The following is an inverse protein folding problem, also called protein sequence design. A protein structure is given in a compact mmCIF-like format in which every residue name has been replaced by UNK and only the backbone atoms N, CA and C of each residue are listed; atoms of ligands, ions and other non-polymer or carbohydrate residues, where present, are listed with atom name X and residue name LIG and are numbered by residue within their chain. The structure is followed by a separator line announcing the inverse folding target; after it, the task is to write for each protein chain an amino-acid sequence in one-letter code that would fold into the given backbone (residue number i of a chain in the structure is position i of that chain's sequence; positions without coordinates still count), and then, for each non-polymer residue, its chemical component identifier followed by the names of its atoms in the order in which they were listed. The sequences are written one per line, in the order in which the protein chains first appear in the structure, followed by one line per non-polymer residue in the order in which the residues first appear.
data_IF_070595488123
#
_entry.id   IF_070595488123
#
_cell.length_a   1.000
_cell.length_b   1.000
_cell.length_c   1.000
_cell.angle_alpha   90.00
_cell.angle_beta   90.00
_cell.angle_gamma   90.00
#
_symmetry.space_group_name_H-M   'P 1'
#
loop_
_entity.id
_entity.type
_entity.pdbx_description
1 polymer ?
#
# COMPACT_ATOMS: atom_id res chain seq x y z
N UNK A 1 -25.89 21.97 -54.20
CA UNK A 1 -26.01 22.65 -52.83
C UNK A 1 -26.24 21.80 -51.80
N UNK A 2 -28.20 21.29 -52.05
CA UNK A 2 -28.83 21.45 -50.93
C UNK A 2 -28.46 20.10 -49.91
N UNK A 3 -27.47 19.01 -50.45
CA UNK A 3 -26.99 18.06 -49.81
C UNK A 3 -25.78 18.29 -48.70
N UNK A 4 -24.65 19.30 -49.44
CA UNK A 4 -23.53 19.88 -48.29
C UNK A 4 -24.31 20.85 -47.30
N UNK A 5 -25.45 21.61 -47.69
CA UNK A 5 -25.73 22.08 -46.88
C UNK A 5 -26.49 21.41 -45.23
N UNK A 6 -27.07 20.21 -45.57
CA UNK A 6 -27.61 19.10 -44.91
C UNK A 6 -26.49 18.65 -44.21
N UNK A 7 -25.14 18.63 -44.38
CA UNK A 7 -23.89 17.88 -44.30
C UNK A 7 -23.43 18.54 -42.85
N UNK A 8 -23.30 19.76 -43.35
CA UNK A 8 -22.99 21.00 -42.61
C UNK A 8 -23.88 21.21 -40.88
N UNK A 9 -24.84 20.61 -41.37
CA UNK A 9 -25.88 20.98 -40.33
C UNK A 9 -25.88 19.95 -39.37
N UNK A 10 -26.02 19.22 -39.68
CA UNK A 10 -25.53 17.62 -39.02
C UNK A 10 -24.25 17.60 -38.10
N UNK A 11 -23.55 17.68 -39.14
CA UNK A 11 -22.10 17.81 -38.60
C UNK A 11 -22.08 19.22 -37.11
N UNK A 12 -22.72 20.00 -37.19
CA UNK A 12 -22.44 21.18 -36.14
C UNK A 12 -23.95 20.83 -35.18
N UNK A 13 -24.56 20.06 -35.05
CA UNK A 13 -25.46 19.53 -34.30
C UNK A 13 -24.38 18.49 -33.37
N UNK A 14 -23.68 17.66 -34.12
CA UNK A 14 -23.06 16.68 -33.71
C UNK A 14 -21.89 17.19 -32.48
N UNK A 15 -21.47 18.06 -33.06
CA UNK A 15 -20.34 19.16 -32.36
C UNK A 15 -21.25 19.57 -31.26
N UNK A 16 -21.94 20.72 -31.28
CA UNK A 16 -23.32 21.25 -30.16
C UNK A 16 -23.57 19.91 -29.69
N UNK A 17 -23.85 18.37 -29.68
CA UNK A 17 -24.38 18.15 -28.44
C UNK A 17 -23.05 17.51 -28.06
N UNK A 18 -21.90 16.53 -28.27
CA UNK A 18 -20.59 16.39 -27.87
C UNK A 18 -19.89 17.79 -26.91
N UNK A 19 -20.12 18.78 -26.67
CA UNK A 19 -20.05 19.79 -26.21
C UNK A 19 -20.90 20.21 -25.37
N UNK A 20 -22.30 20.17 -25.10
CA UNK A 20 -23.04 19.89 -23.97
C UNK A 20 -22.79 18.80 -23.36
N UNK A 21 -22.42 17.58 -23.71
CA UNK A 21 -22.10 16.66 -23.06
C UNK A 21 -20.99 16.42 -22.05
N UNK A 22 -19.63 17.03 -22.73
CA UNK A 22 -18.31 17.36 -22.00
C UNK A 22 -18.77 18.13 -20.69
N UNK A 23 -19.66 19.46 -21.65
CA UNK A 23 -19.18 20.48 -20.30
C UNK A 23 -20.69 19.81 -19.13
N UNK A 24 -21.41 19.16 -19.30
CA UNK A 24 -22.63 18.13 -18.62
C UNK A 24 -21.33 17.64 -17.41
N UNK A 25 -20.34 16.87 -17.89
CA UNK A 25 -20.17 15.63 -17.50
C UNK A 25 -18.99 16.69 -16.42
N UNK A 26 -17.83 17.60 -16.67
CA UNK A 26 -17.47 18.36 -16.23
C UNK A 26 -17.81 19.28 -15.10
N UNK A 27 -19.27 19.96 -14.81
CA UNK A 27 -20.28 20.46 -13.91
C UNK A 27 -20.23 19.13 -13.14
N UNK A 28 -20.77 18.45 -13.39
CA UNK A 28 -20.91 17.08 -12.58
C UNK A 28 -20.29 16.47 -12.00
N UNK A 29 -19.02 16.73 -12.19
CA UNK A 29 -17.80 16.05 -11.64
C UNK A 29 -17.52 17.60 -10.78
N UNK A 30 -17.50 18.88 -10.75
CA UNK A 30 -16.89 20.00 -10.55
C UNK A 30 -17.68 19.76 -9.17
N UNK A 31 -19.20 19.31 -9.30
CA UNK A 31 -19.96 19.69 -8.65
C UNK A 31 -20.26 18.79 -7.20
N UNK A 32 -20.06 17.25 -7.50
CA UNK A 32 -19.21 16.18 -6.84
C UNK A 32 -18.25 16.71 -5.88
N UNK A 33 -16.79 17.01 -6.13
CA UNK A 33 -15.98 17.20 -5.87
C UNK A 33 -16.35 18.62 -5.07
N UNK A 34 -17.34 19.32 -4.97
CA UNK A 34 -17.33 20.58 -3.92
C UNK A 34 -18.09 19.71 -3.10
N UNK A 35 -19.41 19.17 -2.81
CA UNK A 35 -21.06 19.17 -2.31
C UNK A 35 -20.61 17.87 -1.72
N UNK A 36 -20.76 16.74 -2.75
CA UNK A 36 -20.32 15.52 -1.78
C UNK A 36 -18.99 14.62 -2.83
N UNK A 37 -17.79 14.40 -2.07
CA UNK A 37 -16.87 14.22 -2.77
C UNK A 37 -16.72 12.52 -2.06
N UNK A 38 -16.30 11.68 -2.87
CA UNK A 38 -16.03 10.10 -2.60
C UNK A 38 -14.51 10.38 -1.69
N UNK A 39 -15.00 9.60 -0.84
CA UNK A 39 -14.09 9.25 0.06
C UNK A 39 -12.66 8.23 -0.28
N UNK A 40 -13.28 7.63 -1.25
CA UNK A 40 -11.82 6.45 -2.12
C UNK A 40 -11.92 6.49 -3.49
N UNK A 41 -10.56 6.77 -3.86
CA UNK A 41 -10.64 6.08 -5.11
C UNK A 41 -10.37 4.22 -5.18
N UNK A 42 -11.27 3.71 -5.82
CA UNK A 42 -11.39 1.86 -5.58
C UNK A 42 -10.64 1.22 -6.54
N UNK A 43 -10.81 2.10 -7.52
CA UNK A 43 -9.40 1.63 -8.79
C UNK A 43 -8.33 1.30 -8.41
N UNK A 44 -7.57 3.19 -8.16
CA UNK A 44 -6.15 3.22 -8.04
C UNK A 44 -6.22 2.65 -5.98
N UNK A 45 -6.88 2.23 -5.65
CA UNK A 45 -6.83 1.46 -4.38
C UNK A 45 -5.88 2.81 -3.39
N UNK A 46 -7.16 3.41 -3.15
CA UNK A 46 -6.41 4.59 -1.94
C UNK A 46 -7.24 6.03 -1.65
N UNK A 47 -6.99 6.48 -0.82
CA UNK A 47 -8.06 7.40 -0.52
C UNK A 47 -7.75 8.53 -1.58
N UNK A 48 -9.19 9.18 -2.12
CA UNK A 48 -9.75 9.96 -2.86
C UNK A 48 -8.89 11.52 -2.28
N UNK A 49 -8.45 11.96 -3.85
CA UNK A 49 -7.72 13.17 -3.69
C UNK A 49 -9.05 14.53 -3.09
N UNK A 50 -8.37 15.38 -2.15
CA UNK A 50 -9.73 16.36 -1.63
C UNK A 50 -8.93 17.60 -2.32
N UNK A 51 -9.91 18.65 -2.17
CA UNK A 51 -9.85 19.88 -3.09
C UNK A 51 -8.66 20.83 -1.36
N UNK A 52 -7.78 21.19 -1.75
CA UNK A 52 -6.52 21.99 -0.96
C UNK A 52 -7.45 23.02 -0.47
N UNK A 53 -7.36 24.35 0.24
CA UNK A 53 -7.37 25.67 0.44
C UNK A 53 -6.93 26.04 -0.65
N UNK A 54 -7.93 27.08 -0.89
CA UNK A 54 -7.40 28.41 -1.75
C UNK A 54 -6.74 29.47 -1.06
N UNK A 55 -5.37 29.72 -1.09
CA UNK A 55 -4.63 30.61 -0.33
C UNK A 55 -4.02 31.42 -1.56
N UNK A 56 -3.59 32.90 -1.21
CA UNK A 56 -2.81 33.41 -2.34
C UNK A 56 -1.32 32.76 -2.56
N UNK A 57 -0.97 31.98 -1.54
CA UNK A 57 0.68 31.04 -1.68
C UNK A 57 0.07 29.60 -2.95
N UNK A 58 -0.98 29.11 -1.86
CA UNK A 58 -1.33 27.91 -3.00
C UNK A 58 -1.62 28.67 -4.74
N UNK A 59 -2.40 29.51 -4.83
CA UNK A 59 -2.54 30.03 -6.41
C UNK A 59 -1.20 30.50 -7.08
N UNK A 60 -0.06 30.66 -6.29
CA UNK A 60 0.62 31.65 -7.37
C UNK A 60 1.51 30.40 -7.37
N UNK A 61 1.50 29.12 -6.62
CA UNK A 61 2.62 28.19 -7.12
C UNK A 61 2.04 26.91 -7.62
N UNK A 62 0.70 27.54 -8.18
CA UNK A 62 0.18 26.28 -8.38
C UNK A 62 -0.65 25.25 -8.02
N UNK A 63 -0.06 24.99 -6.94
CA UNK A 63 -0.64 23.80 -6.05
C UNK A 63 -2.00 23.25 -5.68
N UNK A 64 -2.48 24.68 -5.74
CA UNK A 64 -4.42 24.69 -5.65
C UNK A 64 -4.84 24.04 -6.92
N UNK A 65 -4.25 24.23 -8.21
CA UNK A 65 -4.73 24.07 -9.21
C UNK A 65 -4.29 22.65 -9.57
N UNK A 66 -3.24 22.22 -8.96
CA UNK A 66 -2.87 20.47 -9.20
C UNK A 66 -3.78 19.82 -8.37
N UNK A 67 -3.90 20.58 -6.76
CA UNK A 67 -5.00 19.71 -5.31
C UNK A 67 -6.38 19.35 -5.93
N UNK A 68 -7.20 20.90 -7.30
CA UNK A 68 -8.12 20.38 -7.67
C UNK A 68 -8.19 19.80 -8.80
N UNK A 69 -7.33 19.82 -10.14
CA UNK A 69 -7.05 18.78 -10.71
C UNK A 69 -7.53 17.16 -10.55
N UNK A 70 -6.25 16.99 -9.57
CA UNK A 70 -6.53 15.62 -9.06
C UNK A 70 -7.52 15.18 -8.03
N UNK A 71 -8.28 16.15 -7.01
CA UNK A 71 -9.60 15.92 -6.52
C UNK A 71 -11.00 15.41 -7.98
N UNK A 72 -10.82 16.59 -8.74
CA UNK A 72 -11.52 16.47 -9.79
C UNK A 72 -11.87 15.19 -11.02
N UNK A 73 -10.47 14.95 -11.24
CA UNK A 73 -10.03 13.75 -11.52
C UNK A 73 -10.62 12.37 -11.02
N UNK A 74 -10.86 12.07 -9.59
CA UNK A 74 -11.38 11.16 -8.69
C UNK A 74 -12.70 11.49 -8.59
N UNK A 75 -13.69 12.54 -9.09
CA UNK A 75 -14.79 12.69 -8.62
C UNK A 75 -16.08 12.81 -9.99
N UNK A 76 -15.26 13.04 -11.29
CA UNK A 76 -15.38 12.89 -12.66
C UNK A 76 -16.59 11.41 -12.49
N UNK A 77 -18.01 11.75 -12.53
CA UNK A 77 -18.67 10.73 -13.15
C UNK A 77 -18.20 9.56 -14.20
N UNK A 78 -18.50 8.19 -13.87
CA UNK A 78 -17.49 7.99 -14.93
C UNK A 78 -16.09 7.61 -15.67
N UNK A 79 -15.25 8.56 -15.07
CA UNK A 79 -13.83 8.42 -15.45
C UNK A 79 -13.25 7.10 -14.88
N UNK A 80 -13.70 6.45 -13.98
CA UNK A 80 -13.42 5.60 -13.36
C UNK A 80 -13.70 4.51 -14.35
N UNK A 81 -15.33 4.20 -14.88
CA UNK A 81 -15.66 2.98 -16.02
C UNK A 81 -15.17 3.61 -17.12
N UNK A 82 -14.92 4.56 -17.68
CA UNK A 82 -14.30 5.15 -18.85
C UNK A 82 -13.03 4.56 -18.63
N UNK A 83 -12.02 4.77 -17.55
CA UNK A 83 -10.56 4.40 -17.57
C UNK A 83 -10.77 2.66 -17.79
N UNK A 84 -11.55 2.05 -16.70
CA UNK A 84 -11.97 0.57 -16.85
C UNK A 84 -12.09 0.17 -18.22
N UNK A 85 -12.93 0.83 -19.34
CA UNK A 85 -13.62 0.10 -20.55
C UNK A 85 -12.01 0.47 -21.25
N UNK A 86 -11.26 1.37 -21.29
CA UNK A 86 -10.44 1.79 -22.15
C UNK A 86 -9.34 1.02 -21.85
N UNK A 87 -8.62 0.39 -20.75
CA UNK A 87 -7.94 -0.86 -20.11
C UNK A 87 -8.20 -1.68 -20.31
N UNK A 88 -9.63 -2.35 -19.83
CA UNK A 88 -10.40 -3.76 -20.58
C UNK A 88 -10.11 -3.93 -21.85
N UNK A 89 -10.47 -2.87 -22.59
CA UNK A 89 -10.54 -3.23 -24.25
C UNK A 89 -8.91 -3.36 -24.46
N UNK A 90 -7.94 -2.72 -24.20
CA UNK A 90 -6.40 -2.39 -24.28
C UNK A 90 -5.74 -3.92 -24.26
N UNK A 91 -5.93 -4.12 -22.89
CA UNK A 91 -5.26 -5.83 -22.05
C UNK A 91 -5.89 -6.95 -22.30
N UNK A 92 -7.23 -6.72 -23.23
CA UNK A 92 -7.86 -7.88 -23.38
C UNK A 92 -7.04 -8.90 -24.09
N UNK A 93 -6.13 -8.09 -25.49
CA UNK A 93 -5.59 -8.80 -26.31
C UNK A 93 -4.47 -8.99 -25.68
N UNK A 94 -3.51 -8.11 -24.95
CA UNK A 94 -1.94 -8.12 -24.22
C UNK A 94 -2.02 -9.58 -23.35
N UNK A 95 -3.62 -9.55 -22.56
CA UNK A 95 -3.85 -10.66 -21.29
C UNK A 95 -3.68 -12.25 -21.96
N UNK A 96 -4.20 -12.17 -23.39
CA UNK A 96 -4.65 -13.42 -24.17
C UNK A 96 -3.50 -13.80 -24.49
N UNK A 97 -2.56 -12.62 -24.71
CA UNK A 97 -0.88 -13.26 -25.87
C UNK A 97 -0.35 -13.61 -24.65
N UNK A 98 0.06 -12.66 -23.19
CA UNK A 98 0.79 -13.55 -22.33
C UNK A 98 0.10 -14.82 -21.70
N UNK A 99 -1.17 -14.98 -21.61
CA UNK A 99 -1.70 -16.09 -20.75
C UNK A 99 -1.50 -17.20 -21.90
N UNK A 100 -1.06 -17.11 -22.98
CA UNK A 100 -1.14 -18.54 -23.95
C UNK A 100 -0.03 -18.63 -23.60
N UNK A 101 1.11 -17.93 -24.11
CA UNK A 101 2.52 -17.81 -23.48
C UNK A 101 2.80 -18.41 -22.46
N UNK A 102 2.43 -18.06 -21.42
CA UNK A 102 2.57 -18.57 -19.91
C UNK A 102 2.06 -20.03 -19.18
N UNK A 103 1.17 -20.17 -20.29
CA UNK A 103 0.46 -22.01 -20.29
C UNK A 103 1.42 -22.36 -21.42
N UNK A 104 2.07 -22.01 -22.29
CA UNK A 104 2.65 -22.78 -23.32
C UNK A 104 3.93 -22.90 -22.75
N UNK A 105 4.26 -22.62 -21.67
CA UNK A 105 5.88 -22.44 -21.12
C UNK A 105 5.64 -22.22 -19.73
N UNK A 106 4.98 -23.26 -18.77
CA UNK A 106 4.48 -22.94 -17.32
C UNK A 106 6.10 -22.71 -16.81
N UNK A 107 6.86 -23.29 -16.87
CA UNK A 107 8.74 -23.35 -15.84
C UNK A 107 9.23 -22.20 -16.43
N UNK A 108 8.73 -21.19 -17.24
CA UNK A 108 9.82 -19.90 -17.95
C UNK A 108 8.43 -18.87 -17.56
N UNK A 109 8.99 -17.71 -16.28
CA UNK A 109 8.10 -16.16 -16.47
C UNK A 109 7.94 -15.81 -17.71
N UNK A 110 7.13 -15.60 -18.20
CA UNK A 110 6.67 -14.38 -19.18
C UNK A 110 6.27 -13.25 -18.57
N UNK A 111 7.33 -12.38 -19.02
CA UNK A 111 7.71 -10.75 -18.63
C UNK A 111 6.49 -9.86 -19.52
N UNK A 112 5.86 -9.11 -18.25
CA UNK A 112 5.07 -8.13 -19.13
C UNK A 112 4.99 -6.84 -18.20
N UNK A 113 5.63 -5.69 -18.87
CA UNK A 113 5.75 -4.62 -18.35
C UNK A 113 6.67 -4.79 -16.64
N UNK A 114 6.57 -4.42 -15.75
CA UNK A 114 7.47 -4.73 -14.45
C UNK A 114 7.11 -5.72 -13.97
N UNK A 115 6.05 -7.07 -14.41
CA UNK A 115 5.84 -8.36 -13.83
C UNK A 115 6.23 -9.37 -14.82
N UNK A 116 6.51 -10.36 -13.88
CA UNK A 116 6.52 -11.49 -14.53
C UNK A 116 5.56 -12.53 -14.23
N UNK A 117 4.96 -13.30 -15.11
CA UNK A 117 3.72 -13.95 -14.86
C UNK A 117 4.50 -15.78 -15.09
N UNK A 118 3.75 -16.27 -13.81
CA UNK A 118 4.58 -17.64 -13.68
C UNK A 118 3.04 -18.79 -13.65
N UNK A 119 3.29 -19.86 -14.60
CA UNK A 119 2.05 -20.72 -14.74
C UNK A 119 0.58 -19.90 -15.32
N UNK A 120 0.24 -18.74 -15.64
CA UNK A 120 -0.71 -18.54 -15.49
C UNK A 120 -1.43 -17.83 -14.40
N UNK A 121 -0.63 -17.80 -13.34
CA UNK A 121 -1.23 -17.89 -12.40
C UNK A 121 -0.50 -16.45 -11.20
N UNK A 122 0.48 -16.74 -11.31
CA UNK A 122 1.10 -15.23 -9.92
C UNK A 122 1.78 -13.93 -11.01
N UNK A 123 1.63 -13.39 -10.38
CA UNK A 123 2.24 -11.69 -10.69
C UNK A 123 3.34 -11.59 -9.66
N UNK A 124 4.25 -11.50 -10.45
CA UNK A 124 5.51 -11.18 -9.21
C UNK A 124 6.16 -9.54 -10.16
N UNK A 125 6.88 -9.00 -9.46
CA UNK A 125 7.15 -7.76 -9.85
C UNK A 125 8.40 -8.90 -10.72
N UNK A 126 9.15 -8.14 -11.66
CA UNK A 126 10.21 -8.27 -12.47
C UNK A 126 11.22 -7.61 -11.49
N UNK A 127 12.47 -9.06 -10.85
CA UNK A 127 13.82 -8.40 -10.26
C UNK A 127 14.11 -7.30 -10.30
N UNK A 128 14.54 -6.53 -9.54
CA UNK A 128 15.25 -5.27 -9.45
C UNK A 128 16.85 -5.88 -9.17
N UNK A 129 17.67 -5.14 -10.08
CA UNK A 129 19.18 -5.64 -9.85
C UNK A 129 19.48 -4.96 -8.44
N UNK A 130 20.77 -5.56 -7.96
CA UNK A 130 21.26 -4.88 -6.70
C UNK A 130 21.86 -3.20 -6.82
N UNK A 131 22.84 -3.53 -8.11
CA UNK A 131 22.88 -2.15 -8.45
C UNK A 131 22.07 -0.69 -9.01
N UNK A 132 20.81 -1.47 -9.23
CA UNK A 132 19.51 -0.11 -8.75
C UNK A 132 19.34 0.17 -7.73
N UNK A 133 19.15 -0.84 -6.88
CA UNK A 133 18.84 -0.52 -5.30
C UNK A 133 19.73 0.54 -4.55
N UNK A 134 21.54 -0.56 -4.71
CA UNK A 134 21.82 0.50 -4.12
C UNK A 134 22.74 1.65 -3.48
N UNK A 135 22.42 3.09 -4.50
CA UNK A 135 21.83 3.92 -3.66
C UNK A 135 20.65 4.34 -3.07
N UNK A 136 20.07 4.03 -3.33
CA UNK A 136 18.95 4.06 -2.82
C UNK A 136 19.12 3.21 -0.78
N UNK A 137 19.72 2.30 -1.14
CA UNK A 137 19.54 0.97 0.24
C UNK A 137 21.52 2.20 0.91
N UNK A 138 22.13 3.28 0.09
CA UNK A 138 23.01 3.92 0.94
C UNK A 138 22.50 5.29 1.46
N UNK A 139 22.10 5.87 0.74
CA UNK A 139 20.74 7.19 1.43
C UNK A 139 20.24 6.45 2.38
N UNK A 140 19.51 5.41 3.01
CA UNK A 140 18.47 5.23 4.14
C UNK A 140 19.99 4.69 5.04
N UNK A 141 20.46 4.14 4.91
CA UNK A 141 21.30 3.29 5.51
C UNK A 141 22.32 4.98 6.22
N UNK A 142 22.52 5.25 5.97
CA UNK A 142 22.91 7.29 5.91
C UNK A 142 22.12 8.01 6.80
N UNK A 143 20.69 7.90 6.29
CA UNK A 143 19.76 8.88 7.21
C UNK A 143 19.13 7.85 8.70
N UNK A 144 19.64 6.27 8.71
CA UNK A 144 19.23 5.99 9.60
C UNK A 144 20.38 5.43 10.81
N UNK A 145 21.64 6.07 10.04
CA UNK A 145 22.87 5.97 10.80
C UNK A 145 22.83 7.66 11.35
N UNK A 146 22.45 8.56 10.82
CA UNK A 146 22.12 9.55 11.67
C UNK A 146 21.32 10.13 12.51
N UNK A 147 19.83 9.49 12.42
CA UNK A 147 19.08 9.49 13.65
C UNK A 147 19.37 8.69 14.79
N UNK A 148 20.26 7.17 14.54
CA UNK A 148 20.56 6.52 15.74
C UNK A 148 21.85 7.83 15.95
N UNK A 149 22.43 8.25 15.48
CA UNK A 149 23.20 8.94 16.02
C UNK A 149 22.95 10.14 17.35
N UNK A 150 21.83 10.81 16.91
CA UNK A 150 20.70 11.69 17.06
C UNK A 150 19.87 11.67 18.17
N UNK A 151 19.88 10.27 18.22
CA UNK A 151 18.90 9.73 19.83
C UNK A 151 19.46 9.09 20.48
N UNK A 152 20.32 8.83 21.19
CA UNK A 152 21.49 7.54 21.93
C UNK A 152 20.46 7.09 23.02
N UNK A 153 19.17 7.93 23.12
CA UNK A 153 18.49 7.30 24.65
C UNK A 153 17.61 6.24 23.86
N UNK A 154 17.60 6.23 22.48
CA UNK A 154 16.49 5.11 21.96
C UNK A 154 17.07 3.88 21.37
N UNK A 155 16.63 2.80 21.98
CA UNK A 155 17.19 1.19 21.51
C UNK A 155 16.19 1.25 19.69
N UNK A 156 17.23 1.25 18.83
CA UNK A 156 16.91 1.06 17.18
C UNK A 156 16.98 0.01 17.09
N UNK A 157 16.23 -0.75 15.92
CA UNK A 157 15.73 -1.87 15.51
C UNK A 157 15.23 -2.03 13.69
N UNK A 158 16.03 -2.23 13.37
CA UNK A 158 16.17 -2.59 11.79
C UNK A 158 15.05 -4.38 11.40
N UNK A 159 14.30 -4.00 10.55
CA UNK A 159 13.53 -4.94 10.17
C UNK A 159 12.98 -4.77 8.64
N UNK A 160 13.61 -6.02 7.79
CA UNK A 160 13.39 -5.71 5.79
C UNK A 160 12.69 -6.41 6.03
N UNK A 161 11.52 -6.26 5.21
CA UNK A 161 10.87 -7.30 4.40
C UNK A 161 11.41 -7.09 2.79
N UNK A 162 11.58 -8.64 2.19
CA UNK A 162 11.61 -8.67 1.07
C UNK A 162 10.80 -8.68 0.30
N UNK A 163 10.56 -7.97 -0.20
CA UNK A 163 9.50 -7.18 -0.76
C UNK A 163 9.32 -8.19 -2.47
N UNK A 164 8.20 -7.56 -3.06
CA UNK A 164 7.88 -8.85 -4.12
C UNK A 164 8.68 -8.61 -4.82
N UNK A 165 9.73 -7.32 -5.46
CA UNK A 165 10.36 -6.78 -6.74
C UNK A 165 11.81 -7.34 -5.91
N UNK A 166 11.98 -7.53 -4.31
CA UNK A 166 13.18 -7.71 -4.06
C UNK A 166 14.10 -8.51 -3.04
N UNK A 167 13.41 -9.71 -3.77
CA UNK A 167 13.54 -11.16 -2.91
C UNK A 167 14.41 -12.29 -3.92
N UNK A 168 14.70 -13.08 -3.21
CA UNK A 168 16.05 -14.29 -4.06
C UNK A 168 15.00 -14.91 -4.83
N UNK A 169 13.87 -14.99 -4.45
CA UNK A 169 13.14 -15.99 -5.25
C UNK A 169 12.74 -15.62 -7.08
N UNK A 170 13.20 -14.29 -6.99
CA UNK A 170 12.64 -13.69 -8.31
C UNK A 170 13.90 -13.54 -9.15
N UNK A 171 14.97 -13.34 -7.94
CA UNK A 171 16.40 -13.33 -8.54
C UNK A 171 16.65 -14.01 -9.13
N UNK A 172 16.62 -15.49 -8.45
CA UNK A 172 16.89 -16.78 -8.73
C UNK A 172 18.46 -17.09 -8.55
N UNK A 173 18.75 -16.08 -7.41
CA UNK A 173 19.59 -16.24 -6.13
C UNK A 173 19.94 -15.21 -4.97
N UNK A 174 21.25 -15.09 -4.24
CA UNK A 174 20.49 -14.48 -3.16
C UNK A 174 21.27 -13.07 -3.11
N UNK A 175 20.08 -11.83 -3.33
CA UNK A 175 20.22 -10.51 -3.86
C UNK A 175 21.52 -9.29 -3.69
N UNK A 176 22.02 -10.22 -2.47
CA UNK A 176 22.64 -9.39 -1.36
C UNK A 176 22.42 -7.67 -0.62
N UNK A 177 20.71 -7.48 -0.64
CA UNK A 177 20.37 -6.33 -0.11
C UNK A 177 20.51 -6.33 1.01
N UNK A 178 20.38 -7.03 1.75
CA UNK A 178 19.78 -7.12 3.28
C UNK A 178 21.36 -7.83 3.74
N UNK A 179 22.46 -7.65 3.40
CA UNK A 179 23.82 -8.40 3.67
C UNK A 179 24.45 -6.52 3.51
N UNK A 180 24.22 -5.90 2.43
CA UNK A 180 24.58 -4.44 1.93
C UNK A 180 23.80 -3.30 2.74
N UNK A 181 22.68 -3.45 3.60
CA UNK A 181 22.34 -2.38 4.39
C UNK A 181 22.62 -2.84 5.54
N UNK A 182 22.87 -4.15 5.91
CA UNK A 182 22.93 -4.18 7.14
C UNK A 182 24.53 -4.32 7.61
N UNK A 183 25.58 -4.43 6.88
CA UNK A 183 26.82 -3.93 6.91
C UNK A 183 27.15 -2.54 7.08
N UNK A 184 25.85 -1.41 6.56
CA UNK A 184 26.48 -0.08 6.70
C UNK A 184 25.74 0.40 7.75
N UNK A 185 24.80 0.15 8.96
CA UNK A 185 23.84 0.40 9.49
C UNK A 185 24.74 0.07 10.91
N UNK A 186 24.58 1.36 11.51
CA UNK A 186 25.23 1.40 13.30
C UNK A 186 23.99 0.53 14.27
N UNK A 187 23.87 -0.33 13.99
CA UNK A 187 23.03 -1.37 14.53
C UNK A 187 23.98 -2.68 15.13
N UNK A 188 23.93 -3.43 16.07
CA UNK A 188 23.94 -5.23 16.56
C UNK A 188 23.44 -6.07 15.51
N UNK A 189 23.90 -7.08 15.45
CA UNK A 189 23.26 -8.06 14.55
C UNK A 189 21.74 -8.46 15.48
N UNK A 190 21.71 -8.60 16.19
CA UNK A 190 20.45 -9.13 17.38
C UNK A 190 19.37 -8.10 17.22
N UNK A 191 19.54 -6.92 16.50
CA UNK A 191 19.10 -5.54 16.17
C UNK A 191 18.35 -5.79 15.01
N UNK A 192 18.78 -6.53 13.76
CA UNK A 192 18.67 -6.90 12.83
C UNK A 192 18.04 -7.58 12.40
N UNK A 193 16.73 -7.54 11.67
CA UNK A 193 16.43 -9.08 10.96
C UNK A 193 15.26 -8.86 9.85
N UNK A 194 15.61 -10.00 8.74
CA UNK A 194 14.78 -10.18 7.72
C UNK A 194 13.56 -11.24 7.04
N UNK A 195 12.99 -10.63 6.92
CA UNK A 195 11.71 -11.64 6.45
C UNK A 195 11.72 -12.03 4.74
N UNK A 196 12.54 -13.42 4.81
CA UNK A 196 13.18 -13.75 3.38
C UNK A 196 12.10 -14.25 2.99
N UNK A 197 11.80 -14.38 1.69
CA UNK A 197 11.51 -14.97 0.45
C UNK A 197 12.58 -15.44 -0.57
N UNK A 198 13.17 -16.84 -0.17
CA UNK A 198 14.02 -17.17 -0.92
C UNK A 198 13.20 -18.24 -1.99
N UNK A 199 12.02 -18.82 -2.38
CA UNK A 199 11.68 -19.47 -3.11
C UNK A 199 10.10 -19.51 -3.19
N UNK A 200 9.52 -19.68 -4.98
CA UNK A 200 8.53 -19.61 -4.98
C UNK A 200 7.17 -20.45 -4.07
N UNK A 201 7.46 -20.93 -2.95
CA UNK A 201 6.36 -21.89 -2.18
C UNK A 201 6.28 -20.83 -1.14
N UNK A 202 7.38 -19.83 -0.68
CA UNK A 202 7.35 -19.34 0.35
C UNK A 202 6.64 -17.89 -0.07
N UNK A 203 6.78 -17.51 -0.95
CA UNK A 203 6.17 -16.81 -1.63
C UNK A 203 4.31 -16.79 -1.96
N UNK A 204 4.16 -17.82 -2.41
CA UNK A 204 2.73 -18.51 -2.78
C UNK A 204 2.38 -18.36 -1.02
N UNK A 205 2.39 -18.58 -0.08
CA UNK A 205 2.04 -18.42 1.15
C UNK A 205 1.89 -17.28 1.89
N UNK A 206 3.17 -16.45 1.49
CA UNK A 206 2.72 -15.44 2.50
C UNK A 206 2.67 -14.15 1.71
N UNK A 207 2.67 -14.06 0.44
CA UNK A 207 1.92 -12.94 -0.19
C UNK A 207 0.57 -13.33 -1.05
N UNK A 208 -0.12 -12.41 -1.34
CA UNK A 208 -0.99 -12.23 -2.30
C UNK A 208 -0.49 -12.16 -3.82
N UNK A 209 -1.31 -13.14 -4.74
CA UNK A 209 -0.69 -12.84 -6.06
C UNK A 209 -1.18 -11.78 -6.89
N UNK A 210 -2.11 -11.09 -6.93
CA UNK A 210 -2.37 -9.75 -7.53
C UNK A 210 -2.25 -8.62 -6.94
N UNK A 211 -1.62 -8.55 -5.76
CA UNK A 211 -1.04 -7.36 -4.50
C UNK A 211 0.07 -7.35 -4.35
N UNK A 212 0.97 -6.45 -4.33
CA UNK A 212 2.24 -6.33 -3.75
C UNK A 212 2.34 -6.43 -2.12
N UNK A 213 1.37 -6.85 -1.25
CA UNK A 213 1.53 -6.65 -0.13
C UNK A 213 1.92 -8.32 0.38
N UNK A 214 1.72 -8.56 1.47
CA UNK A 214 1.81 -10.34 2.22
C UNK A 214 0.35 -9.99 2.88
N UNK A 215 -0.29 -11.72 2.62
CA UNK A 215 -1.56 -11.71 2.99
C UNK A 215 -1.76 -11.85 4.74
N UNK A 216 -2.74 -12.45 5.30
CA UNK A 216 -2.78 -12.80 6.46
C UNK A 216 -1.81 -13.85 7.44
N UNK A 217 -1.35 -14.49 6.15
CA UNK A 217 -0.18 -15.47 6.19
C UNK A 217 1.14 -15.08 6.47
N UNK A 218 1.60 -14.36 5.64
CA UNK A 218 2.71 -13.41 6.05
C UNK A 218 2.75 -12.43 6.66
N UNK A 219 1.44 -11.58 6.83
CA UNK A 219 1.65 -10.49 7.85
C UNK A 219 1.72 -11.21 9.09
N UNK A 220 1.11 -12.10 9.44
CA UNK A 220 1.22 -12.67 10.86
C UNK A 220 2.62 -13.58 11.04
N UNK A 221 3.29 -13.87 10.22
CA UNK A 221 4.89 -14.75 10.11
C UNK A 221 5.14 -13.30 10.38
N UNK A 222 5.10 -12.11 9.43
CA UNK A 222 6.08 -10.80 9.76
C UNK A 222 5.73 -10.16 11.52
N UNK A 223 4.74 -10.47 11.59
CA UNK A 223 4.52 -10.12 12.71
C UNK A 223 5.49 -10.91 13.63
N UNK A 224 5.16 -11.99 13.75
CA UNK A 224 5.96 -12.86 14.74
C UNK A 224 7.45 -12.59 14.95
N UNK A 225 7.95 -12.49 13.39
CA UNK A 225 9.13 -12.48 13.16
C UNK A 225 10.04 -10.89 14.20
N UNK A 226 8.74 -9.74 13.98
CA UNK A 226 9.36 -8.45 14.41
C UNK A 226 9.20 -8.29 15.57
N UNK A 227 8.12 -9.09 16.41
CA UNK A 227 7.88 -9.29 17.76
C UNK A 227 9.06 -9.92 18.63
N UNK A 228 9.50 -11.12 17.76
CA UNK A 228 10.48 -11.85 17.98
C UNK A 228 12.38 -10.59 18.35
N UNK A 229 12.29 -10.08 17.08
CA UNK A 229 13.29 -9.22 17.48
C UNK A 229 13.20 -7.98 18.48
N UNK A 230 12.10 -7.90 19.00
CA UNK A 230 12.19 -7.00 20.17
C UNK A 230 12.27 -7.90 21.58
N UNK A 231 12.21 -8.97 21.34
CA UNK A 231 12.70 -9.78 22.50
C UNK A 231 10.92 -10.39 23.54
N UNK A 232 10.04 -9.94 22.70
CA UNK A 232 8.18 -10.11 22.82
C UNK A 232 8.38 -11.60 22.57
N UNK A 233 7.31 -11.96 23.50
CA UNK A 233 7.53 -13.15 23.18
C UNK A 233 5.58 -13.90 24.17
N UNK A 234 4.79 -12.39 24.04
CA UNK A 234 3.28 -12.55 24.36
C UNK A 234 3.18 -12.10 24.00
N UNK A 235 2.40 -12.68 22.43
CA UNK A 235 1.47 -12.39 21.12
C UNK A 235 0.33 -12.93 21.07
N UNK A 236 -0.04 -11.59 20.49
CA UNK A 236 -1.67 -11.80 19.90
C UNK A 236 -2.41 -13.62 18.98
N UNK A 237 -2.42 -14.22 19.48
CA UNK A 237 -2.96 -15.34 18.45
C UNK A 237 -4.53 -15.05 17.84
N UNK A 238 -3.98 -15.42 16.25
CA UNK A 238 -5.59 -15.55 15.46
C UNK A 238 -6.85 -16.12 16.61
N UNK A 239 -8.00 -15.95 16.32
CA UNK A 239 -9.05 -16.24 16.73
C UNK A 239 -9.83 -17.12 15.21
N UNK A 240 -9.49 -16.37 14.22
CA UNK A 240 -10.42 -17.08 13.42
C UNK A 240 -9.94 -16.39 12.48
N UNK A 241 -9.75 -17.51 10.98
CA UNK A 241 -9.94 -16.88 9.68
C UNK A 241 -11.00 -16.20 8.95
N UNK A 242 -10.89 -14.62 8.18
CA UNK A 242 -12.46 -14.50 8.12
C UNK A 242 -12.47 -14.05 6.82
N UNK A 243 -13.16 -14.76 5.43
CA UNK A 243 -13.60 -14.40 4.29
C UNK A 243 -13.55 -12.71 4.05
N UNK A 244 -13.09 -12.32 3.60
CA UNK A 244 -13.67 -10.80 3.94
C UNK A 244 -13.84 -10.48 2.00
N UNK A 245 -13.51 -11.05 1.36
CA UNK A 245 -13.69 -11.10 -0.11
C UNK A 245 -13.35 -12.29 -1.04
N UNK A 246 -14.38 -13.04 -1.63
CA UNK A 246 -14.06 -14.15 -2.80
C UNK A 246 -13.40 -13.89 -4.08
N UNK A 247 -13.37 -12.05 -4.54
CA UNK A 247 -12.89 -11.61 -5.79
C UNK A 247 -12.13 -9.99 -5.03
N UNK A 248 -10.87 -10.62 -4.69
CA UNK A 248 -9.61 -9.41 -4.27
C UNK A 248 -8.98 -9.60 -5.53
N UNK A 249 -8.77 -8.17 -5.94
CA UNK A 249 -7.96 -7.74 -6.98
C UNK A 249 -7.17 -6.64 -6.86
N UNK A 250 -6.10 -6.91 -6.43
CA UNK A 250 -4.84 -6.05 -6.00
C UNK A 250 -4.46 -4.99 -6.54
N UNK A 251 -2.89 -4.58 -6.42
CA UNK A 251 -2.45 -3.37 -6.61
C UNK A 251 -1.65 -3.65 -8.21
N UNK A 252 -0.87 -5.36 -8.37
CA UNK A 252 -0.35 -5.64 -9.36
C UNK A 252 -1.55 -5.90 -10.66
N UNK A 253 -2.74 -6.20 -10.28
CA UNK A 253 -3.50 -6.64 -11.11
C UNK A 253 -4.44 -5.61 -12.04
N UNK A 254 -4.64 -4.52 -10.98
CA UNK A 254 -5.05 -2.89 -11.38
C UNK A 254 -4.14 -2.57 -12.25
N UNK A 255 -2.55 -2.23 -11.70
CA UNK A 255 -1.71 -1.86 -12.75
C UNK A 255 -1.43 -2.20 -14.30
N UNK A 256 -1.79 -3.43 -14.00
CA UNK A 256 -1.85 -3.89 -15.62
C UNK A 256 -3.88 -3.91 -16.31
N UNK A 257 -4.33 -3.84 -15.58
CA UNK A 257 -6.05 -3.72 -15.84
C UNK A 257 -6.46 -5.07 -16.13
N UNK A 258 -5.68 -6.03 -15.23
CA UNK A 258 -6.54 -6.89 -15.70
C UNK A 258 -6.90 -7.79 -14.58
N UNK A 259 -8.01 -6.64 -13.54
CA UNK A 259 -8.46 -6.98 -12.24
C UNK A 259 -9.97 -8.44 -12.43
N UNK A 260 -10.52 -8.86 -13.69
CA UNK A 260 -11.77 -9.79 -14.04
C UNK A 260 -11.22 -10.69 -13.90
N UNK A 261 -9.82 -10.41 -14.65
CA UNK A 261 -8.98 -12.15 -14.75
C UNK A 261 -7.98 -12.12 -13.91
N UNK A 262 -7.33 -11.58 -13.14
CA UNK A 262 -6.31 -11.80 -11.86
C UNK A 262 -6.90 -11.41 -10.93
N UNK A 263 -7.90 -12.47 -9.98
CA UNK A 263 -8.87 -11.93 -8.65
C UNK A 263 -8.20 -13.26 -7.81
N UNK A 264 -8.00 -12.97 -6.43
CA UNK A 264 -8.24 -14.12 -5.36
C UNK A 264 -8.96 -13.76 -4.24
N UNK A 265 -9.10 -15.07 -3.62
CA UNK A 265 -9.86 -14.82 -2.18
C UNK A 265 -8.59 -13.97 -1.08
N UNK A 266 -9.56 -12.86 -0.11
CA UNK A 266 -9.15 -12.37 0.48
C UNK A 266 -9.05 -12.70 2.25
N UNK A 267 -8.23 -13.56 2.73
CA UNK A 267 -8.83 -14.16 3.86
C UNK A 267 -7.61 -12.99 5.14
N UNK A 268 -8.40 -13.16 6.49
CA UNK A 268 -7.83 -11.75 7.38
C UNK A 268 -8.02 -12.85 8.59
N UNK A 269 -6.70 -12.94 9.19
CA UNK A 269 -7.27 -13.43 11.14
C UNK A 269 -8.12 -12.24 11.45
N UNK A 270 -8.38 -12.40 12.10
CA UNK A 270 -9.16 -11.69 13.33
C UNK A 270 -8.58 -12.02 14.73
N UNK A 271 -8.32 -10.65 15.31
CA UNK A 271 -7.68 -10.69 16.79
C UNK A 271 -8.78 -10.22 17.74
N UNK A 272 -8.22 -10.29 19.18
CA UNK A 272 -8.90 -9.71 20.42
C UNK A 272 -8.15 -8.60 20.72
N UNK A 273 -8.44 -7.18 19.81
CA UNK A 273 -7.27 -6.40 20.55
C UNK A 273 -7.42 -5.59 21.75
N UNK A 274 -6.66 -5.01 22.40
CA UNK A 274 -6.81 -4.79 23.82
C UNK A 274 -7.51 -2.86 23.51
N UNK A 275 -8.53 -2.52 24.11
CA UNK A 275 -9.22 -1.37 24.24
C UNK A 275 -7.87 -0.66 24.13
N UNK A 276 -8.25 0.83 23.18
CA UNK A 276 -7.34 2.08 22.51
C UNK A 276 -7.65 3.06 22.13
N UNK A 277 -7.54 3.88 22.57
CA UNK A 277 -7.74 5.21 21.69
C UNK A 277 -6.73 5.08 20.39
N UNK A 278 -7.47 6.05 19.46
CA UNK A 278 -6.87 5.81 17.93
C UNK A 278 -6.74 7.37 17.58
N UNK A 279 -5.68 8.04 17.00
CA UNK A 279 -5.56 9.24 16.58
C UNK A 279 -4.70 8.86 15.28
N UNK A 280 -4.89 10.02 13.98
CA UNK A 280 -4.59 9.66 13.22
C UNK A 280 -4.48 10.80 12.80
N UNK A 281 -3.43 11.68 11.94
CA UNK A 281 -2.80 13.01 11.51
C UNK A 281 -3.03 13.88 12.57
N UNK A 282 -3.12 13.90 13.94
CA UNK A 282 -3.34 14.73 15.19
C UNK A 282 -4.81 14.49 15.35
N UNK A 283 -5.52 14.44 14.14
CA UNK A 283 -7.27 13.79 15.19
C UNK A 283 -7.68 12.75 15.60
N UNK A 284 -8.27 12.85 16.91
CA UNK A 284 -8.91 11.19 17.02
C UNK A 284 -9.92 10.73 16.29
N UNK A 285 -10.08 9.47 16.12
CA UNK A 285 -10.41 8.59 15.41
C UNK A 285 -11.06 6.92 16.29
N UNK A 286 -12.50 6.58 15.37
CA UNK A 286 -13.18 5.99 15.89
C UNK A 286 -12.32 4.04 16.06
N UNK A 287 -11.35 4.01 15.32
CA UNK A 287 -10.75 2.87 15.37
C UNK A 287 -9.12 2.57 14.20
N UNK A 288 -8.37 1.77 13.46
CA UNK A 288 -7.72 2.15 12.72
C UNK A 288 -7.33 0.55 12.51
N UNK A 289 -7.63 0.68 10.94
CA UNK A 289 -7.63 -1.03 10.61
C UNK A 289 -8.34 -2.14 11.20
N UNK A 290 -8.78 -3.66 10.56
CA UNK A 290 -9.53 -4.34 11.06
C UNK A 290 -11.17 -3.82 11.75
N UNK A 291 -11.83 -3.08 11.23
CA UNK A 291 -12.90 -2.66 11.29
C UNK A 291 -13.94 -3.40 11.32
N UNK A 292 -15.15 -3.84 11.50
CA UNK A 292 -15.89 -4.96 11.79
C UNK A 292 -16.51 -4.78 10.40
N UNK A 293 -16.65 -3.01 9.89
CA UNK A 293 -17.56 -3.61 8.20
C UNK A 293 -16.62 -4.39 7.34
N UNK A 294 -15.29 -4.27 7.45
CA UNK A 294 -14.51 -5.11 6.74
C UNK A 294 -14.87 -6.54 6.97
N UNK A 295 -14.81 -6.57 8.27
CA UNK A 295 -14.36 -8.36 8.76
C UNK A 295 -15.76 -9.35 8.46
N UNK A 296 -16.77 -8.27 8.20
CA UNK A 296 -18.27 -9.01 8.08
C UNK A 296 -18.40 -8.81 6.56
N UNK A 297 -17.37 -8.74 5.76
CA UNK A 297 -17.57 -9.37 4.52
C UNK A 297 -18.76 -7.77 3.73
N UNK A 298 -18.85 -6.44 4.55
CA UNK A 298 -19.67 -5.70 4.23
C UNK A 298 -19.07 -5.12 2.49
N UNK A 299 -17.33 -4.96 3.04
CA UNK A 299 -16.92 -4.17 1.76
C UNK A 299 -17.46 -4.77 0.16
N UNK A 300 -18.02 -4.14 -0.25
CA UNK A 300 -18.44 -4.41 -1.42
C UNK A 300 -16.95 -4.20 -2.97
N UNK A 301 -16.28 -3.51 -1.92
CA UNK A 301 -14.75 -3.55 -2.90
C UNK A 301 -13.62 -4.18 -1.72
N UNK A 302 -13.04 -5.10 -2.27
CA UNK A 302 -12.13 -5.05 -0.65
C UNK A 302 -10.76 -4.92 -1.00
N UNK A 303 -10.12 -3.72 -0.51
CA UNK A 303 -9.01 -3.60 -0.47
C UNK A 303 -7.69 -3.50 0.87
N UNK A 304 -6.59 -3.73 0.55
CA UNK A 304 -5.70 -3.89 1.24
C UNK A 304 -5.89 -3.03 2.21
N UNK A 305 -5.71 -1.66 2.36
CA UNK A 305 -5.95 -0.53 2.82
C UNK A 305 -7.47 -0.70 3.65
N UNK A 306 -7.93 -0.67 2.73
CA UNK A 306 -9.76 -0.86 3.38
C UNK A 306 -9.84 -1.79 4.70
N UNK A 307 -9.15 -2.95 4.62
CA UNK A 307 -8.94 -4.01 5.93
C UNK A 307 -8.03 -3.25 6.65
N UNK A 308 -6.63 -3.14 6.53
CA UNK A 308 -5.40 -2.98 7.15
C UNK A 308 -5.14 -1.51 7.75
N UNK A 309 -6.31 -0.75 7.30
CA UNK A 309 -5.76 0.67 7.59
C UNK A 309 -5.00 1.22 6.46
N UNK A 310 -4.88 2.27 5.98
CA UNK A 310 -4.31 3.43 4.82
C UNK A 310 -3.23 4.06 5.42
N UNK A 311 -2.39 4.58 4.32
CA UNK A 311 -0.83 5.11 4.39
C UNK A 311 -1.27 6.48 5.25
N UNK A 312 -1.05 6.07 6.03
CA UNK A 312 -1.86 7.71 6.84
C UNK A 312 0.35 8.64 6.95
N UNK A 313 -0.08 9.62 7.58
CA UNK A 313 1.24 10.58 7.97
C UNK A 313 1.73 9.76 9.21
N UNK A 314 0.87 10.13 10.08
CA UNK A 314 0.44 9.68 11.38
C UNK A 314 -0.35 8.80 12.20
N UNK A 315 -0.20 7.80 12.73
CA UNK A 315 -1.11 6.88 13.96
C UNK A 315 -0.68 6.73 14.69
N UNK A 316 -1.33 7.13 15.78
CA UNK A 316 -0.63 6.83 17.47
C UNK A 316 -2.19 5.80 17.63
N UNK A 317 -1.75 4.83 18.22
CA UNK A 317 -2.39 3.69 18.87
C UNK A 317 -2.13 3.68 20.99
N UNK A 318 -2.97 4.14 21.62
CA UNK A 318 -2.90 4.35 22.89
C UNK A 318 -3.62 2.90 23.52
N UNK A 319 -3.42 2.32 24.49
CA UNK A 319 -3.55 1.90 25.09
C UNK A 319 -4.33 2.03 26.54
N UNK A 320 -3.07 3.19 26.66
CA UNK A 320 -3.36 3.81 28.42
C UNK A 320 -2.77 3.37 29.54
N UNK A 321 -2.15 2.15 29.15
CA UNK A 321 -1.81 0.99 30.21
C UNK A 321 0.06 1.70 30.47
N UNK A 322 0.31 1.57 31.59
CA UNK A 322 1.48 2.69 32.15
C UNK A 322 2.06 1.41 32.35
N UNK A 323 3.45 1.70 32.41
CA UNK A 323 4.86 0.51 32.72
C UNK A 323 4.96 -0.07 31.51
N UNK A 324 4.73 0.02 30.38
CA UNK A 324 5.65 -0.33 28.83
C UNK A 324 6.14 0.33 28.34
N UNK A 325 7.16 0.14 27.22
CA UNK A 325 7.44 0.71 26.27
C UNK A 325 6.74 1.31 25.44
N UNK A 326 7.38 2.60 24.93
CA UNK A 326 6.14 3.07 23.49
C UNK A 326 7.37 2.83 22.38
N UNK A 327 6.92 2.16 21.27
CA UNK A 327 7.34 1.92 19.76
C UNK A 327 6.70 3.06 19.13
N UNK A 328 8.10 3.68 18.73
CA UNK A 328 8.25 3.65 17.29
C UNK A 328 8.03 3.51 15.71
N UNK A 329 7.26 3.20 14.68
CA UNK A 329 7.37 2.13 13.70
C UNK A 329 7.51 3.48 12.83
N UNK A 330 8.79 3.24 11.60
CA UNK A 330 8.33 4.20 10.36
C UNK A 330 8.97 3.15 9.35
N UNK A 331 7.63 2.79 8.32
CA UNK A 331 7.76 1.98 7.78
C UNK A 331 6.55 1.86 6.11
N UNK A 332 6.30 1.39 5.50
CA UNK A 332 5.42 1.29 4.50
C UNK A 332 4.35 0.62 4.76
N UNK A 333 3.15 0.90 3.68
CA UNK A 333 1.59 0.31 3.80
C UNK A 333 1.65 -1.83 4.17
N UNK A 334 3.35 -2.08 4.21
CA UNK A 334 3.09 -3.70 4.86
C UNK A 334 2.82 -3.70 6.81
N UNK A 335 3.32 -2.28 7.46
CA UNK A 335 3.13 -2.09 8.72
C UNK A 335 2.10 -2.04 8.58
N UNK A 336 1.00 -1.18 8.24
CA UNK A 336 -0.70 -1.75 8.38
C UNK A 336 -1.26 -3.10 8.92
N UNK A 337 -0.41 -3.85 8.04
CA UNK A 337 -1.01 -4.97 8.65
C UNK A 337 -0.34 -5.94 9.69
N UNK A 338 0.66 -4.91 10.76
CA UNK A 338 0.99 -6.00 11.67
C UNK A 338 1.21 -4.40 12.79
N UNK A 339 0.91 -3.28 12.74
CA UNK A 339 0.65 -2.09 13.52
C UNK A 339 -0.29 -2.62 14.76
N UNK A 340 -0.90 -2.91 14.70
CA UNK A 340 -2.35 -3.02 15.70
C UNK A 340 -2.23 -4.08 16.74
N UNK A 341 -1.10 -5.31 16.02
CA UNK A 341 -0.90 -6.55 16.57
C UNK A 341 0.73 -5.89 17.90
N UNK A 342 0.99 -5.50 16.97
CA UNK A 342 2.40 -4.55 18.39
C UNK A 342 1.96 -4.04 19.13
N UNK A 343 1.00 -3.48 19.50
CA UNK A 343 0.10 -3.23 20.92
C UNK A 343 0.82 -4.24 21.99
N UNK A 344 0.12 -5.62 21.59
CA UNK A 344 0.52 -6.61 23.05
C UNK A 344 2.04 -6.77 23.29
N UNK A 345 2.78 -6.52 21.99
CA UNK A 345 4.23 -6.81 22.15
C UNK A 345 4.99 -6.31 23.01
N UNK A 346 4.95 -5.02 23.33
CA UNK A 346 5.13 -3.89 24.38
C UNK A 346 4.80 -4.71 25.62
N UNK A 347 5.87 -5.38 26.49
CA UNK A 347 5.13 -5.81 27.79
C UNK A 347 5.68 -5.01 28.80
N UNK A 348 5.28 -3.90 29.28
CA UNK A 348 5.68 -2.97 30.45
C UNK A 348 5.44 -1.62 30.60
N UNK A 349 5.09 -0.36 29.72
CA UNK A 349 4.49 0.83 30.22
C UNK A 349 4.08 1.37 28.77
N UNK A 350 3.24 2.85 28.80
CA UNK A 350 2.77 2.88 28.23
C UNK A 350 2.79 2.77 26.83
N UNK A 351 1.94 1.62 25.85
CA UNK A 351 1.91 1.40 24.64
C UNK A 351 1.64 2.58 23.81
N UNK A 352 2.29 3.84 23.24
CA UNK A 352 2.26 4.09 21.94
C UNK A 352 2.53 3.79 21.32
N UNK A 353 1.58 3.41 19.89
CA UNK A 353 2.80 3.15 18.96
C UNK A 353 2.22 4.51 18.14
N UNK A 354 3.24 5.29 17.53
CA UNK A 354 3.43 6.24 16.28
C UNK A 354 3.97 5.81 15.03
N UNK A 355 3.21 5.48 14.56
CA UNK A 355 3.51 5.03 12.51
C UNK A 355 4.07 6.53 11.67
N UNK A 356 5.25 6.80 11.83
CA UNK A 356 5.20 7.79 11.24
C UNK A 356 5.05 7.14 9.60
N UNK A 357 4.50 7.61 8.82
CA UNK A 357 4.66 7.15 7.23
C UNK A 357 5.29 8.54 6.58
N UNK A 358 5.94 8.76 5.36
CA UNK A 358 6.78 9.92 4.80
C UNK A 358 6.10 9.42 3.21
N UNK A 359 5.25 10.31 3.18
CA UNK A 359 5.09 10.38 1.37
C UNK A 359 6.40 10.52 0.50
N UNK A 360 7.28 10.45 0.89
CA UNK A 360 8.18 10.77 0.27
C UNK A 360 8.93 9.38 -0.13
N UNK A 361 8.39 8.47 0.35
CA UNK A 361 9.01 7.37 0.36
C UNK A 361 8.31 6.11 -0.52
N UNK A 362 7.43 6.78 -1.81
CA UNK A 362 6.82 5.55 -2.68
C UNK A 362 7.96 5.39 -4.02
N UNK A 363 9.41 4.99 -2.78
CA UNK A 363 9.62 4.23 -4.16
C UNK A 363 9.65 2.77 -4.22
N UNK A 364 9.51 2.14 -5.30
CA UNK A 364 9.99 0.87 -5.48
C UNK A 364 10.33 -0.43 -4.66
N UNK A 365 10.72 -0.16 -2.99
CA UNK A 365 11.39 -0.95 -2.47
C UNK A 365 10.97 -0.81 -1.22
N UNK A 366 10.82 -2.05 -0.82
CA UNK A 366 10.03 -1.66 0.98
C UNK A 366 11.01 -1.75 2.14
N UNK A 367 11.36 -0.69 2.85
CA UNK A 367 12.36 -0.61 3.93
C UNK A 367 11.82 -0.46 4.98
N UNK A 368 11.93 -0.55 6.40
CA UNK A 368 11.56 -0.72 7.49
C UNK A 368 12.73 -0.33 8.64
N UNK A 369 12.13 0.50 9.52
CA UNK A 369 12.75 0.80 10.89
C UNK A 369 12.20 1.06 11.90
N UNK A 370 11.95 -0.23 13.01
CA UNK A 370 11.55 -0.27 14.21
C UNK A 370 11.93 0.82 15.53
N UNK A 371 11.40 1.79 16.07
CA UNK A 371 12.30 2.39 17.29
C UNK A 371 11.58 1.86 18.34
N UNK A 372 12.16 1.52 19.53
CA UNK A 372 11.53 1.30 20.75
C UNK A 372 12.32 2.40 22.07
N UNK A 373 11.85 3.05 22.05
CA UNK A 373 12.14 4.00 23.18
C UNK A 373 11.35 3.88 24.82
N UNK A 374 12.56 3.47 25.88
CA UNK A 374 12.24 3.21 27.44
C UNK A 374 11.53 4.16 28.32
N UNK A 375 11.93 5.25 27.45
CA UNK A 375 12.08 6.64 28.11
C UNK A 375 10.33 7.54 27.84
N UNK A 376 10.14 8.13 29.25
CA UNK A 376 8.34 8.94 29.19
C UNK A 376 8.45 10.27 28.54
N UNK A 377 9.07 10.41 27.41
CA UNK A 377 8.71 11.61 26.37
C UNK A 377 7.78 11.76 25.69
N UNK A 378 6.79 12.08 25.40
CA UNK A 378 5.89 12.68 24.14
C UNK A 378 6.48 12.96 23.11
N UNK A 379 6.68 12.69 21.82
CA UNK A 379 7.02 12.84 20.86
C UNK A 379 6.50 14.00 20.34
N UNK A 380 6.91 14.99 20.54
CA UNK A 380 6.63 16.68 20.13
C UNK A 380 7.07 16.97 18.25
#
# INVERSE_FOLDING_TARGET
MKHADKSKRTRNLCNAAMLCCATAVLLTGLGRTLLRPKDVNYYENRPANTVAPLTAESWLDGSFQDAMEAALSDQIPLAQAMKKTFNDAQNKIRYDSMMRLSHRYPNVPVQYDQFLVYGGKYLAYAYCSPDMVIPELTRHSENLNALIAAHPDVTFYLYMVDGDSNNNFTAGENNGAFEYLSSRVNLPAEQMGRFAVDELETYERDFYQTDHHWCNVGSYRGYREAAALLGCTDLLEPLETVRVSDHFSGSKALSIGAQEQFFEPMDVYRFAFPKMSVTIAGEPADDYGWQDAALSGQLTDASYGGVYGWDNGEVILDTGTTGRGNLLMLGESYDNAILKLMLRTLTGSTASICAAMSRTWESRFGWRSICASTGSRRCS
#
